data_IF_687258914420
#
_entry.id   IF_687258914420
#
_cell.length_a   1.000
_cell.length_b   1.000
_cell.length_c   1.000
_cell.angle_alpha   90.00
_cell.angle_beta   90.00
_cell.angle_gamma   90.00
#
_symmetry.space_group_name_H-M   'P 1'
#
loop_
_entity.id
_entity.type
_entity.pdbx_description
1 polymer ?
#
# COMPACT_ATOMS: atom_id res chain seq x y z
N UNK A 1 -15.24 -0.76 -2.98
CA UNK A 1 -14.02 -0.97 -3.28
C UNK A 1 -12.89 0.31 -3.44
N UNK A 2 -11.46 0.11 -2.65
CA UNK A 2 -11.23 1.68 -2.60
C UNK A 2 -9.42 1.41 -3.42
N UNK A 3 -9.13 1.69 -4.12
CA UNK A 3 -7.83 1.36 -4.70
C UNK A 3 -6.75 2.89 -4.12
N UNK A 4 -5.57 2.51 -4.10
CA UNK A 4 -4.43 3.01 -4.01
C UNK A 4 -3.43 2.56 -4.13
N UNK A 5 -1.85 3.26 -4.15
CA UNK A 5 -0.60 3.04 -5.10
C UNK A 5 -0.19 3.06 -3.82
N UNK A 6 0.61 1.95 -3.83
CA UNK A 6 1.62 1.23 -2.59
C UNK A 6 3.37 1.38 -3.04
N UNK A 7 3.94 2.22 -2.51
CA UNK A 7 5.37 1.79 -2.53
C UNK A 7 5.90 0.94 -1.94
N UNK A 8 6.71 -0.38 -2.17
CA UNK A 8 7.64 -1.19 -1.67
C UNK A 8 8.78 -0.98 -2.08
N UNK A 9 9.70 -0.73 -0.60
CA UNK A 9 11.16 -0.58 -0.84
C UNK A 9 11.76 -2.02 -0.05
N UNK A 10 12.93 -2.67 -0.51
CA UNK A 10 13.54 -3.68 0.60
C UNK A 10 14.60 -2.83 1.22
N UNK A 11 14.43 -2.64 2.48
CA UNK A 11 15.73 -2.21 3.54
C UNK A 11 16.89 -2.42 3.35
N UNK A 12 17.87 -1.87 4.15
CA UNK A 12 19.87 -2.56 3.92
C UNK A 12 19.41 -3.79 5.41
N UNK A 13 18.52 -3.69 5.91
CA UNK A 13 18.17 -4.87 6.75
C UNK A 13 17.59 -6.00 6.77
N UNK A 14 17.33 -6.05 5.37
CA UNK A 14 16.99 -7.61 4.87
C UNK A 14 15.50 -7.69 4.52
N UNK A 15 14.41 -6.31 4.90
CA UNK A 15 13.02 -6.47 4.70
C UNK A 15 12.59 -5.71 3.79
N UNK A 16 11.39 -5.88 3.70
CA UNK A 16 10.35 -4.79 2.98
C UNK A 16 9.87 -4.00 3.66
N UNK A 17 9.38 -2.66 3.16
CA UNK A 17 8.75 -1.81 3.88
C UNK A 17 7.87 -1.22 2.56
N UNK A 18 6.48 -1.26 3.24
CA UNK A 18 5.50 -0.69 2.63
C UNK A 18 4.86 0.75 2.80
N UNK A 19 4.55 1.35 1.77
CA UNK A 19 4.50 3.00 2.67
C UNK A 19 3.23 3.62 1.32
N UNK A 20 2.48 4.78 1.26
CA UNK A 20 1.58 5.19 0.11
C UNK A 20 1.36 6.41 0.73
N UNK A 21 1.43 7.38 -0.77
CA UNK A 21 0.78 8.67 -0.64
C UNK A 21 -0.42 8.84 -0.74
N UNK A 22 -1.45 7.74 -1.08
CA UNK A 22 -2.46 7.92 -1.07
C UNK A 22 -2.87 7.22 -0.10
N UNK A 23 -2.16 6.77 1.00
CA UNK A 23 -2.68 6.85 2.79
C UNK A 23 -2.22 6.88 3.51
N UNK A 24 -2.42 8.01 3.87
CA UNK A 24 -1.65 9.26 5.20
C UNK A 24 -1.52 7.95 6.30
N UNK A 25 -0.55 7.84 6.68
CA UNK A 25 0.19 7.03 7.56
C UNK A 25 0.42 5.54 7.92
N UNK A 26 0.14 4.92 6.55
CA UNK A 26 0.13 3.76 5.86
C UNK A 26 2.10 3.44 6.20
N UNK A 27 2.16 2.52 7.07
CA UNK A 27 3.31 1.59 6.84
C UNK A 27 3.31 0.84 7.50
N UNK A 28 3.68 -0.36 6.63
CA UNK A 28 3.95 -1.71 6.69
C UNK A 28 5.18 -2.38 6.41
N UNK A 29 5.25 -3.38 7.50
CA UNK A 29 6.73 -4.18 6.97
C UNK A 29 6.58 -5.77 6.57
N UNK A 30 7.33 -6.51 6.12
CA UNK A 30 7.22 -7.93 6.09
C UNK A 30 8.44 -8.73 5.29
N UNK A 31 8.78 -9.95 5.59
CA UNK A 31 10.21 -10.52 5.45
C UNK A 31 9.98 -11.01 3.73
N UNK A 32 8.77 -10.73 3.47
CA UNK A 32 8.81 -11.03 1.80
C UNK A 32 8.11 -9.82 1.71
N UNK A 33 7.79 -9.60 -0.24
CA UNK A 33 7.06 -8.51 -0.73
C UNK A 33 5.30 -8.62 -0.23
N UNK A 34 5.15 -9.94 -0.36
CA UNK A 34 3.80 -10.47 -0.43
C UNK A 34 3.01 -10.55 1.09
N UNK A 35 4.33 -10.95 2.09
CA UNK A 35 3.53 -10.49 3.79
C UNK A 35 3.46 -9.30 3.50
N UNK A 36 4.40 -8.71 3.28
CA UNK A 36 4.13 -6.86 3.19
C UNK A 36 2.79 -5.90 2.49
N UNK A 37 2.83 -6.82 1.59
CA UNK A 37 1.49 -6.80 0.99
C UNK A 37 -0.10 -6.96 1.54
N UNK A 38 0.12 -8.21 2.19
CA UNK A 38 -0.61 -8.49 3.24
C UNK A 38 -1.10 -7.41 4.63
N UNK A 39 0.20 -6.93 5.11
CA UNK A 39 0.12 -6.05 6.07
C UNK A 39 -0.38 -5.12 5.67
N UNK A 40 -0.17 -4.65 4.72
CA UNK A 40 -0.03 -2.91 3.92
C UNK A 40 -1.87 -2.74 4.17
N UNK A 41 -2.87 -3.81 3.80
CA UNK A 41 -3.92 -3.92 3.08
C UNK A 41 -4.72 -4.00 4.58
N UNK A 42 -4.04 -4.63 5.52
CA UNK A 42 -5.10 -4.75 6.76
C UNK A 42 -4.98 -3.55 7.05
N UNK A 43 -3.56 -2.84 7.05
CA UNK A 43 -3.35 -1.01 7.86
C UNK A 43 -4.21 -0.48 6.52
N UNK A 44 -4.42 -0.07 5.99
CA UNK A 44 -4.87 0.43 5.05
C UNK A 44 -6.38 0.46 5.25
N UNK A 45 -7.03 -0.74 5.49
CA UNK A 45 -8.21 -0.70 6.09
C UNK A 45 -8.98 0.07 7.24
N UNK A 46 -8.05 -0.15 7.99
CA UNK A 46 -8.56 0.37 9.55
C UNK A 46 -8.38 2.03 9.48
N UNK A 47 -7.38 2.63 8.75
CA UNK A 47 -7.09 3.74 8.38
C UNK A 47 -8.06 4.29 7.62
N UNK A 48 -8.41 3.94 6.53
CA UNK A 48 -9.81 4.34 5.92
C UNK A 48 -10.54 4.44 6.30
N UNK A 49 -11.22 3.37 7.05
CA UNK A 49 -12.36 3.29 7.81
C UNK A 49 -12.67 4.17 9.54
N UNK A 50 -11.31 4.57 9.69
CA UNK A 50 -10.89 5.92 10.65
C UNK A 50 -11.31 6.81 10.07
N UNK A 51 -10.75 7.70 8.65
CA UNK A 51 -11.12 8.45 7.93
C UNK A 51 -12.61 8.79 7.68
N UNK A 52 -12.97 7.77 6.80
CA UNK A 52 -14.51 7.37 6.82
C UNK A 52 -15.29 8.06 7.96
N UNK A 53 -15.18 7.65 9.19
CA UNK A 53 -15.93 7.94 10.13
C UNK A 53 -15.66 9.15 10.62
N UNK A 54 -14.31 10.02 10.40
CA UNK A 54 -13.96 11.06 10.89
C UNK A 54 -15.15 12.47 9.52
N UNK A 55 -15.86 11.66 8.63
CA UNK A 55 -16.55 12.39 7.31
C UNK A 55 -15.16 13.33 6.63
N UNK A 56 -13.55 12.92 6.79
CA UNK A 56 -12.65 13.28 6.26
C UNK A 56 -13.17 12.81 4.31
N UNK A 57 -12.68 13.71 3.50
CA UNK A 57 -13.00 13.28 2.01
C UNK A 57 -11.86 12.23 1.39
N UNK A 58 -12.31 11.18 1.60
CA UNK A 58 -11.38 10.27 0.48
C UNK A 58 -11.26 10.15 -0.79
N UNK A 59 -9.77 11.04 -1.14
CA UNK A 59 -9.39 11.27 -2.40
C UNK A 59 -8.68 9.80 -2.82
N UNK A 60 -9.35 8.97 -2.91
CA UNK A 60 -8.45 8.10 -3.52
C UNK A 60 -8.85 7.97 -5.11
N UNK A 61 -7.83 7.22 -6.25
CA UNK A 61 -7.99 6.89 -7.45
C UNK A 61 -9.13 6.29 -7.85
N UNK A 62 -10.08 6.17 -8.55
CA UNK A 62 -10.89 5.41 -9.18
C UNK A 62 -10.56 3.96 -9.36
N UNK A 63 -11.07 2.93 -8.83
CA UNK A 63 -10.15 1.68 -9.42
C UNK A 63 -10.30 1.69 -11.44
N UNK A 64 -9.41 1.58 -11.83
CA UNK A 64 -9.16 1.52 -13.27
C UNK A 64 -9.46 0.23 -14.02
N UNK A 65 -9.50 -0.11 -14.91
CA UNK A 65 -9.40 -1.90 -15.80
C UNK A 65 -8.10 -2.26 -15.98
N UNK A 66 -6.96 -1.47 -15.39
CA UNK A 66 -5.82 -1.52 -15.91
C UNK A 66 -4.55 -1.40 -14.89
N UNK A 67 -3.78 -2.04 -14.95
CA UNK A 67 -2.34 -1.30 -13.76
C UNK A 67 -1.09 -1.70 -14.44
N UNK A 68 0.03 -1.02 -14.29
CA UNK A 68 1.23 -1.15 -14.96
C UNK A 68 1.81 -1.82 -13.55
N UNK A 69 2.67 -2.79 -13.89
CA UNK A 69 3.94 -3.28 -13.12
C UNK A 69 5.32 -3.23 -13.91
N UNK A 70 6.52 -2.84 -13.19
CA UNK A 70 7.77 -3.28 -13.29
C UNK A 70 8.02 -4.50 -13.02
N UNK A 71 8.94 -5.00 -13.68
CA UNK A 71 9.14 -7.02 -13.56
C UNK A 71 10.67 -6.43 -13.74
N UNK A 72 11.67 -6.83 -12.39
CA UNK A 72 12.87 -6.96 -12.97
C UNK A 72 13.15 -8.23 -13.45
N UNK A 73 14.18 -8.27 -14.08
CA UNK A 73 14.61 -9.48 -15.23
C UNK A 73 16.17 -9.76 -14.94
N UNK A 74 16.20 -10.70 -14.57
CA UNK A 74 18.38 -11.23 -14.28
C UNK A 74 18.42 -11.70 -15.46
N UNK A 75 19.72 -11.46 -15.91
CA UNK A 75 20.48 -11.83 -17.04
C UNK A 75 21.77 -12.92 -16.50
#
# INVERSE_FOLDING_TARGET
>A
MWLYLIHIEKLPEGVYLATSDDVSGLVAQGRTVTETMDIARDVAKKLLEAQAERQEDLNLPPVGDSVDFSLVVGL
#
